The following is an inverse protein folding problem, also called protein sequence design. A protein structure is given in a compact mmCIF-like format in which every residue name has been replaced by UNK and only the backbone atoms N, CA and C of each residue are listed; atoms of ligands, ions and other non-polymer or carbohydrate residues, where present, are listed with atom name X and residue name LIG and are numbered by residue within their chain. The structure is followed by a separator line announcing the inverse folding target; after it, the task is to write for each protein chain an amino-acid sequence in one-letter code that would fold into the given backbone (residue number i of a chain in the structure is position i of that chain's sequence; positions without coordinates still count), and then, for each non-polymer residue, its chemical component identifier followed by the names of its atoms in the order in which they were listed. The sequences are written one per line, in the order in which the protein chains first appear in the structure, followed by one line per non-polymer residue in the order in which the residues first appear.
data_IF_396673022504
#
_entry.id   IF_396673022504
#
_cell.length_a   1.000
_cell.length_b   1.000
_cell.length_c   1.000
_cell.angle_alpha   90.00
_cell.angle_beta   90.00
_cell.angle_gamma   90.00
#
_symmetry.space_group_name_H-M   'P 1'
#
loop_
_entity.id
_entity.type
_entity.pdbx_description
1 polymer ?
#
# COMPACT_ATOMS: atom_id res chain seq x y z
N UNK A 1 42.23 47.39 -29.63
CA UNK A 1 41.65 47.11 -30.53
C UNK A 1 42.31 45.65 -31.24
N UNK A 2 41.54 44.41 -32.01
CA UNK A 2 39.98 44.43 -32.03
C UNK A 2 40.07 43.29 -32.43
N UNK A 3 39.06 42.69 -32.10
CA UNK A 3 38.45 41.23 -32.18
C UNK A 3 38.58 40.63 -33.65
N UNK A 4 38.91 39.40 -34.38
CA UNK A 4 38.06 39.40 -35.39
C UNK A 4 37.87 37.85 -35.10
N UNK A 5 36.96 36.67 -35.20
CA UNK A 5 36.44 35.32 -35.74
C UNK A 5 36.87 35.20 -36.90
N UNK A 6 37.08 33.78 -37.29
CA UNK A 6 36.50 33.19 -38.34
C UNK A 6 36.37 31.47 -38.39
N UNK A 7 34.45 31.01 -37.97
CA UNK A 7 34.56 29.92 -38.08
C UNK A 7 34.73 29.50 -39.47
N UNK A 8 35.05 28.20 -39.77
CA UNK A 8 34.85 27.48 -41.10
C UNK A 8 34.11 26.09 -40.54
N UNK A 9 33.18 25.26 -40.42
CA UNK A 9 32.47 24.16 -40.80
C UNK A 9 33.23 22.70 -40.55
N UNK A 10 33.00 22.22 -40.07
CA UNK A 10 32.42 20.94 -40.27
C UNK A 10 30.95 20.75 -40.49
N UNK A 11 30.58 19.76 -41.50
CA UNK A 11 28.80 19.86 -41.75
C UNK A 11 28.43 18.47 -40.38
N UNK A 12 26.99 18.87 -40.25
CA UNK A 12 26.31 18.29 -39.46
C UNK A 12 25.57 16.87 -40.57
N UNK A 13 26.20 15.63 -39.85
CA UNK A 13 25.27 14.56 -40.10
C UNK A 13 24.64 14.15 -38.96
N UNK A 14 23.62 14.66 -39.24
CA UNK A 14 22.02 13.90 -38.29
C UNK A 14 21.63 12.58 -38.30
N UNK A 15 22.45 11.48 -37.73
CA UNK A 15 21.57 10.55 -36.92
C UNK A 15 22.58 9.72 -36.03
N UNK A 16 23.09 10.04 -35.10
CA UNK A 16 23.34 8.91 -33.54
C UNK A 16 23.50 9.62 -32.78
N UNK A 17 22.24 9.53 -32.05
CA UNK A 17 21.54 10.06 -30.57
C UNK A 17 21.90 8.79 -29.88
N UNK A 18 22.90 8.02 -29.72
CA UNK A 18 22.67 6.73 -29.17
C UNK A 18 23.02 7.91 -27.67
N UNK A 19 21.18 7.62 -27.09
CA UNK A 19 20.84 8.27 -25.87
C UNK A 19 21.80 7.35 -24.76
N UNK A 20 22.85 7.82 -24.04
CA UNK A 20 23.61 7.38 -23.07
C UNK A 20 22.12 7.03 -22.00
N UNK A 21 21.69 6.02 -21.86
CA UNK A 21 20.75 5.93 -20.81
C UNK A 21 21.32 5.22 -19.72
N UNK A 22 21.69 6.17 -18.35
CA UNK A 22 22.38 6.25 -17.66
C UNK A 22 21.91 4.97 -16.82
N UNK A 23 22.71 3.77 -16.69
CA UNK A 23 22.17 2.72 -16.19
C UNK A 23 21.56 3.03 -14.61
N UNK A 24 21.77 4.22 -13.87
CA UNK A 24 21.51 4.18 -13.06
C UNK A 24 19.82 4.70 -12.55
N UNK A 25 19.31 5.16 -13.29
CA UNK A 25 17.94 5.52 -13.80
C UNK A 25 16.56 4.66 -13.51
N UNK A 26 16.93 3.47 -12.59
CA UNK A 26 15.94 3.13 -12.36
C UNK A 26 15.49 3.54 -11.13
N UNK A 27 13.97 3.95 -11.46
CA UNK A 27 13.30 4.44 -10.46
C UNK A 27 13.09 3.21 -9.29
N UNK A 28 14.07 4.11 -8.12
CA UNK A 28 13.87 3.07 -6.82
C UNK A 28 12.23 3.20 -6.30
N UNK A 29 12.01 1.66 -5.71
CA UNK A 29 10.91 1.52 -5.19
C UNK A 29 10.67 1.91 -4.13
N UNK A 30 9.90 2.82 -4.31
CA UNK A 30 9.24 3.23 -2.70
C UNK A 30 7.90 3.52 -2.39
N UNK A 31 6.88 2.40 -3.39
CA UNK A 31 6.00 2.25 -3.24
C UNK A 31 5.71 0.61 -2.86
N UNK A 32 4.67 0.23 -2.31
CA UNK A 32 4.45 -1.42 -2.27
C UNK A 32 2.98 -1.55 -2.59
N UNK A 33 2.74 -2.17 -3.18
CA UNK A 33 0.84 -2.79 -2.78
C UNK A 33 1.07 -3.85 -2.60
N UNK A 34 0.07 -4.81 -1.31
CA UNK A 34 -0.49 -5.98 -1.36
C UNK A 34 -2.05 -6.05 -1.48
N UNK A 35 -2.25 -7.14 -2.35
CA UNK A 35 -3.58 -7.34 -2.38
C UNK A 35 -3.86 -8.70 -1.70
N UNK A 36 -4.70 -9.46 -1.06
CA UNK A 36 -5.09 -10.18 -0.43
C UNK A 36 -6.09 -10.64 -1.35
N UNK A 37 -5.34 -12.46 -1.96
CA UNK A 37 -6.37 -13.33 -3.14
C UNK A 37 -7.57 -13.68 -2.62
N UNK A 38 -8.44 -13.26 -1.65
CA UNK A 38 -9.46 -14.13 -1.18
C UNK A 38 -10.26 -12.45 -1.15
N UNK A 39 -10.15 -11.27 -1.76
CA UNK A 39 -10.56 -10.20 -1.84
C UNK A 39 -11.82 -10.74 -3.58
N UNK A 40 -12.71 -10.32 -3.63
CA UNK A 40 -13.63 -10.15 -5.08
C UNK A 40 -12.51 -9.54 -5.97
N UNK A 41 -12.48 -10.05 -7.53
CA UNK A 41 -11.65 -9.38 -8.21
C UNK A 41 -10.40 -8.52 -7.86
N UNK A 42 -9.81 -9.58 -7.65
CA UNK A 42 -8.40 -9.11 -6.56
C UNK A 42 -7.21 -8.59 -7.81
N UNK A 43 -7.67 -9.43 -9.03
CA UNK A 43 -6.92 -8.95 -10.42
C UNK A 43 -7.20 -7.69 -10.72
N UNK A 44 -8.50 -7.12 -10.71
CA UNK A 44 -8.87 -5.85 -11.36
C UNK A 44 -8.61 -4.99 -10.16
N UNK A 45 -8.16 -4.85 -8.80
CA UNK A 45 -7.67 -4.38 -7.76
C UNK A 45 -6.58 -3.82 -8.08
N UNK A 46 -5.44 -4.69 -8.52
CA UNK A 46 -4.23 -5.02 -8.37
C UNK A 46 -3.76 -4.33 -9.87
N UNK A 47 -4.80 -4.36 -10.94
CA UNK A 47 -4.35 -3.57 -12.20
C UNK A 47 -4.74 -1.68 -11.97
N UNK A 48 -5.58 -1.69 -10.24
CA UNK A 48 -5.65 -0.52 -10.71
C UNK A 48 -5.01 0.54 -9.52
N UNK A 49 -4.37 -0.09 -8.87
CA UNK A 49 -3.17 0.56 -8.03
C UNK A 49 -2.22 0.89 -8.77
N UNK A 50 -1.16 1.87 -7.82
CA UNK A 50 -0.42 3.01 -8.49
C UNK A 50 0.84 2.57 -7.95
N UNK A 51 0.81 1.47 -6.95
CA UNK A 51 2.43 0.95 -6.47
C UNK A 51 3.44 0.63 -7.26
N UNK A 52 4.65 1.04 -6.92
CA UNK A 52 5.71 0.56 -7.90
C UNK A 52 6.31 -0.85 -7.94
N UNK A 53 5.84 -1.45 -7.28
CA UNK A 53 5.68 -3.21 -6.73
C UNK A 53 4.48 -3.51 -6.34
N UNK A 54 4.05 -4.02 -6.84
CA UNK A 54 2.59 -4.96 -6.33
C UNK A 54 2.48 -6.32 -6.23
N UNK A 55 2.20 -7.21 -5.40
CA UNK A 55 2.22 -8.40 -4.74
C UNK A 55 0.87 -8.95 -4.09
N UNK A 56 0.68 -10.02 -4.81
CA UNK A 56 -0.62 -10.91 -4.36
C UNK A 56 -0.04 -11.61 -3.23
N UNK A 57 -0.71 -11.85 -1.96
CA UNK A 57 -0.61 -12.69 -0.57
C UNK A 57 -1.31 -14.38 -1.26
N UNK A 58 -0.20 -15.02 -0.97
CA UNK A 58 -1.06 -16.61 -0.82
C UNK A 58 -1.91 -16.62 -0.35
N UNK A 59 -3.17 -16.64 -0.06
CA UNK A 59 -4.39 -17.40 0.79
C UNK A 59 -3.91 -18.67 2.15
N UNK A 60 -2.96 -19.51 1.62
CA UNK A 60 -2.90 -20.17 1.76
C UNK A 60 -1.52 -20.10 3.29
N UNK A 61 -0.95 -18.98 3.27
CA UNK A 61 0.35 -18.67 4.32
C UNK A 61 -0.23 -17.48 4.90
N UNK A 62 0.54 -17.22 6.20
CA UNK A 62 0.41 -16.37 7.18
C UNK A 62 1.09 -15.12 5.86
N UNK A 63 -0.34 -13.81 6.27
CA UNK A 63 -0.22 -12.47 5.35
C UNK A 63 0.65 -11.71 6.04
N UNK A 64 0.77 -11.56 7.75
CA UNK A 64 1.93 -11.03 8.02
C UNK A 64 3.02 -11.32 7.84
N UNK A 65 3.59 -12.61 7.95
CA UNK A 65 4.88 -12.64 7.49
C UNK A 65 5.04 -12.66 6.29
N UNK A 66 3.87 -12.74 5.29
CA UNK A 66 4.68 -12.63 3.84
C UNK A 66 5.04 -11.07 3.62
N UNK A 67 4.27 -10.15 3.90
CA UNK A 67 4.46 -8.70 4.26
C UNK A 67 5.84 -8.49 5.01
N UNK A 68 6.03 -8.89 5.86
CA UNK A 68 7.33 -8.90 6.62
C UNK A 68 8.37 -9.35 5.61
N UNK A 69 8.65 -10.46 5.08
CA UNK A 69 9.47 -11.51 4.32
C UNK A 69 9.87 -10.28 3.10
N UNK A 70 8.42 -9.73 2.70
CA UNK A 70 8.70 -8.92 1.11
C UNK A 70 8.86 -7.62 1.57
N UNK A 71 8.97 -6.77 2.53
CA UNK A 71 9.26 -5.60 3.09
C UNK A 71 10.87 -5.51 3.19
N UNK A 72 11.50 -6.90 4.19
CA UNK A 72 12.91 -6.96 4.47
C UNK A 72 13.53 -6.95 3.03
N UNK A 73 13.08 -6.97 1.47
CA UNK A 73 13.86 -6.86 0.25
C UNK A 73 14.27 -5.18 0.32
N UNK A 74 13.56 -4.26 0.76
CA UNK A 74 13.07 -2.84 0.49
C UNK A 74 13.56 -2.39 1.85
N UNK A 75 14.20 -0.59 1.19
CA UNK A 75 14.59 -0.14 2.27
C UNK A 75 13.87 1.99 1.50
N UNK A 76 13.87 2.50 2.87
CA UNK A 76 13.36 4.10 2.47
C UNK A 76 11.80 3.62 1.79
N UNK A 77 10.93 3.21 1.58
CA UNK A 77 9.16 2.87 1.54
C UNK A 77 8.79 4.39 1.89
N UNK A 78 8.33 4.85 1.47
CA UNK A 78 7.02 6.08 1.36
C UNK A 78 5.86 5.51 1.80
N UNK A 79 5.33 4.10 0.98
CA UNK A 79 4.19 4.24 1.20
C UNK A 79 4.27 2.36 1.19
N UNK A 80 2.71 1.97 2.01
CA UNK A 80 2.49 0.48 1.99
C UNK A 80 1.08 0.62 1.77
N UNK A 81 0.39 0.17 0.42
CA UNK A 81 -0.73 -0.62 0.60
C UNK A 81 -1.29 -1.67 0.87
N UNK A 82 -2.37 -2.01 1.30
CA UNK A 82 -2.80 -3.30 1.70
C UNK A 82 -4.58 -3.43 2.12
N UNK A 83 -4.37 -4.07 0.54
CA UNK A 83 -6.02 -4.54 -0.11
C UNK A 83 -6.96 -5.51 0.52
N UNK A 84 -7.18 -5.84 1.28
CA UNK A 84 -7.94 -7.50 1.87
C UNK A 84 -9.19 -6.90 2.72
N UNK A 85 -9.46 -8.14 3.03
CA UNK A 85 -11.14 -7.97 3.79
C UNK A 85 -10.80 -7.25 5.39
N UNK A 86 -11.89 -6.69 5.49
CA UNK A 86 -11.67 -6.02 6.77
C UNK A 86 -12.51 -5.93 8.03
N UNK A 87 -12.75 -5.95 9.32
CA UNK A 87 -14.12 -5.74 10.26
C UNK A 87 -13.31 -4.80 11.48
N UNK A 88 -13.73 -4.89 12.50
CA UNK A 88 -13.50 -4.01 13.32
C UNK A 88 -12.47 -4.27 14.09
N UNK A 89 -11.48 -3.32 13.97
CA UNK A 89 -9.78 -3.91 14.75
C UNK A 89 -9.25 -5.17 13.88
N UNK A 90 -9.67 -5.13 12.67
CA UNK A 90 -9.71 -6.67 12.06
C UNK A 90 -8.74 -6.49 10.85
N UNK A 91 -8.13 -7.05 10.28
CA UNK A 91 -7.76 -7.32 8.86
C UNK A 91 -6.98 -9.05 8.24
N UNK A 92 -7.80 -9.41 7.70
CA UNK A 92 -7.51 -11.15 7.05
C UNK A 92 -6.78 -10.57 6.08
N UNK A 93 -5.17 -11.33 6.07
CA UNK A 93 -4.03 -11.61 5.68
C UNK A 93 -3.70 -12.84 5.37
N UNK A 94 -3.83 -13.75 3.86
CA UNK A 94 -3.61 -14.49 3.45
C UNK A 94 -4.15 -15.65 4.67
N UNK A 95 -3.82 -16.75 5.46
CA UNK A 95 -4.77 -17.80 6.19
C UNK A 95 -4.47 -16.78 7.86
N UNK A 96 -4.44 -15.80 8.11
CA UNK A 96 -3.91 -15.21 9.22
C UNK A 96 -5.16 -13.96 8.97
N UNK A 97 -5.08 -13.65 10.80
CA UNK A 97 -6.03 -12.21 10.74
C UNK A 97 -5.04 -11.36 11.48
N UNK A 98 -4.41 -10.24 11.51
CA UNK A 98 -3.98 -9.27 12.16
C UNK A 98 -5.55 -8.38 12.82
N UNK A 99 -5.40 -8.89 14.14
CA UNK A 99 -6.17 -7.81 15.51
C UNK A 99 -5.90 -7.30 16.01
N UNK A 100 -6.70 -6.42 17.05
CA UNK A 100 -6.42 -6.16 18.44
C UNK A 100 -5.67 -7.29 19.14
N UNK A 101 -6.69 -8.45 19.00
CA UNK A 101 -6.08 -10.12 19.78
C UNK A 101 -5.04 -10.40 19.67
N UNK A 102 -4.56 -10.14 18.33
CA UNK A 102 -3.11 -11.06 17.68
C UNK A 102 -1.79 -9.79 17.27
N UNK A 103 -2.39 -8.53 17.81
CA UNK A 103 -1.00 -7.41 17.75
C UNK A 103 0.12 -7.88 18.38
N UNK A 104 -0.49 -8.51 19.58
CA UNK A 104 0.72 -8.98 20.70
C UNK A 104 1.56 -9.81 20.38
N UNK A 105 0.79 -11.47 18.92
CA UNK A 105 1.88 -12.05 18.44
C UNK A 105 2.64 -11.48 17.08
N UNK A 106 2.25 -10.32 16.81
CA UNK A 106 2.74 -10.11 15.31
C UNK A 106 3.68 -8.70 16.09
N UNK A 107 3.70 -8.18 17.14
CA UNK A 107 5.22 -7.43 17.38
C UNK A 107 6.27 -7.19 16.86
N UNK A 108 6.82 -8.40 16.84
CA UNK A 108 8.21 -8.83 16.29
C UNK A 108 7.84 -8.35 14.69
N UNK A 109 7.22 -8.91 13.91
CA UNK A 109 6.92 -8.88 12.63
C UNK A 109 6.71 -7.13 12.26
N UNK A 110 5.80 -6.90 12.62
CA UNK A 110 5.64 -4.98 12.51
C UNK A 110 6.40 -4.28 12.98
N UNK A 111 7.57 -4.32 13.96
CA UNK A 111 8.48 -3.48 14.36
C UNK A 111 9.60 -4.18 13.32
N UNK A 112 9.78 -5.14 12.49
CA UNK A 112 10.50 -5.24 11.31
C UNK A 112 10.24 -3.84 10.05
N UNK A 113 8.96 -3.69 10.19
CA UNK A 113 8.69 -3.09 8.59
C UNK A 113 9.21 -1.50 9.05
N UNK A 114 9.27 -1.01 10.22
CA UNK A 114 10.02 -0.08 10.42
C UNK A 114 11.35 0.42 9.83
N UNK A 115 11.86 -1.00 10.13
CA UNK A 115 13.46 -0.73 9.20
C UNK A 115 13.72 -0.68 7.33
N UNK A 116 11.86 -1.22 6.93
CA UNK A 116 11.97 -0.41 5.58
C UNK A 116 11.49 0.54 5.08
N UNK A 117 11.29 1.36 6.37
CA UNK A 117 9.97 2.59 6.14
C UNK A 117 10.85 4.05 6.02
N UNK A 118 10.43 4.79 5.17
CA UNK A 118 10.78 6.40 5.64
C UNK A 118 10.17 6.79 7.13
N UNK A 119 10.56 7.51 7.71
CA UNK A 119 10.17 8.28 9.29
C UNK A 119 8.24 8.64 8.69
N UNK A 120 8.32 9.42 7.62
CA UNK A 120 6.95 9.88 7.22
C UNK A 120 6.10 9.01 5.84
N UNK A 121 6.19 7.28 6.13
CA UNK A 121 5.45 7.08 5.28
C UNK A 121 4.41 6.60 5.54
N UNK A 122 3.48 6.22 4.73
CA UNK A 122 2.21 5.68 4.94
C UNK A 122 2.00 4.03 4.83
N UNK A 123 1.15 4.06 5.76
CA UNK A 123 0.35 2.24 5.47
C UNK A 123 -1.18 2.34 5.71
N UNK A 124 -1.54 2.38 4.34
CA UNK A 124 -2.80 2.35 3.78
C UNK A 124 -3.88 0.58 4.01
N UNK A 125 -4.57 1.13 4.95
CA UNK A 125 -5.32 -0.10 4.91
C UNK A 125 -6.50 0.13 3.97
N UNK A 126 -7.20 -0.42 3.46
CA UNK A 126 -8.16 -0.81 2.42
C UNK A 126 -8.85 -1.83 2.61
N UNK A 127 -9.82 -1.69 3.47
CA UNK A 127 -11.00 -3.09 4.01
C UNK A 127 -11.62 -2.38 4.86
N UNK A 128 -12.92 -3.17 4.39
CA UNK A 128 -14.51 -2.63 5.57
C UNK A 128 -14.18 -2.46 7.07
N UNK A 129 -14.62 -1.40 7.81
CA UNK A 129 -14.66 -0.91 9.33
C UNK A 129 -13.55 -1.20 10.12
N UNK A 130 -12.17 -1.19 9.47
CA UNK A 130 -10.80 -1.71 10.19
C UNK A 130 -10.66 -0.14 11.55
N UNK A 131 -10.82 0.93 10.90
CA UNK A 131 -10.53 2.14 12.33
C UNK A 131 -12.57 2.22 13.10
N UNK A 132 -13.30 1.14 12.50
CA UNK A 132 -14.92 1.44 13.28
C UNK A 132 -14.87 1.83 14.76
N UNK A 133 -15.12 2.88 15.15
CA UNK A 133 -15.26 2.87 16.88
C UNK A 133 -13.98 3.13 17.73
N UNK A 134 -13.99 3.46 18.60
CA UNK A 134 -12.94 3.34 19.09
C UNK A 134 -11.90 2.18 19.64
N UNK A 135 -12.45 0.87 19.21
CA UNK A 135 -11.42 -0.56 19.28
C UNK A 135 -11.23 -0.41 18.07
N UNK A 136 -11.36 0.00 16.64
CA UNK A 136 -10.35 0.33 15.63
C UNK A 136 -9.69 1.41 15.77
N UNK A 137 -10.35 2.49 16.10
CA UNK A 137 -9.00 3.76 15.96
C UNK A 137 -7.75 3.06 16.86
N UNK A 138 -7.91 2.73 18.08
CA UNK A 138 -7.03 1.89 19.24
C UNK A 138 -5.96 1.12 18.30
N UNK A 139 -7.00 0.06 17.53
CA UNK A 139 -5.69 -0.71 17.10
C UNK A 139 -5.12 -0.45 15.37
N UNK A 140 -5.57 1.17 15.03
CA UNK A 140 -4.61 1.85 13.69
C UNK A 140 -3.58 2.10 14.53
N UNK A 141 -3.75 2.81 15.51
CA UNK A 141 -2.97 3.58 16.13
C UNK A 141 -2.15 2.74 17.27
N UNK A 142 -2.01 1.54 17.56
CA UNK A 142 -1.19 0.61 18.02
C UNK A 142 -0.21 0.04 16.69
N UNK A 143 -0.49 -0.20 15.70
CA UNK A 143 -0.21 -0.35 14.22
C UNK A 143 0.97 0.72 14.03
N UNK A 144 0.39 1.24 13.86
CA UNK A 144 1.30 3.21 13.65
C UNK A 144 2.56 3.27 14.66
N UNK A 145 2.38 2.74 15.84
CA UNK A 145 2.92 2.58 17.08
C UNK A 145 4.39 1.71 17.25
N UNK A 146 3.70 0.41 16.47
CA UNK A 146 4.90 -0.39 16.21
C UNK A 146 5.45 0.10 14.68
N UNK A 147 5.07 -0.29 13.88
CA UNK A 147 5.67 0.25 12.60
C UNK A 147 6.56 1.90 12.06
N UNK A 148 6.10 2.72 13.33
CA UNK A 148 6.70 4.15 13.28
C UNK A 148 5.76 4.93 12.16
N UNK A 149 5.07 4.08 11.55
CA UNK A 149 4.56 4.96 9.84
C UNK A 149 3.16 5.41 10.66
N UNK A 150 2.95 6.54 9.40
CA UNK A 150 1.42 6.96 9.43
C UNK A 150 0.67 5.76 8.78
N UNK A 151 -0.70 5.50 9.48
CA UNK A 151 -1.40 4.51 9.29
C UNK A 151 -2.93 5.01 8.75
N UNK A 152 -3.74 4.86 7.87
CA UNK A 152 -4.61 4.88 7.62
C UNK A 152 -5.60 3.77 7.50
N UNK A 153 -6.81 4.09 7.71
CA UNK A 153 -7.96 2.91 7.54
C UNK A 153 -9.30 3.36 7.71
N UNK A 154 -10.18 2.40 6.85
CA UNK A 154 -11.98 2.41 7.06
C UNK A 154 -12.37 2.83 7.74
N UNK A 155 -13.07 3.41 8.19
CA UNK A 155 -13.97 3.30 9.41
C UNK A 155 -15.50 2.73 8.94
N UNK A 156 -15.83 2.82 7.82
CA UNK A 156 -17.12 2.21 7.29
C UNK A 156 -16.58 1.19 6.22
N UNK A 157 -17.97 0.67 5.08
CA UNK A 157 -18.03 -0.13 4.32
C UNK A 157 -16.91 0.33 2.95
N UNK A 158 -15.51 -0.30 2.83
CA UNK A 158 -14.82 -0.20 1.33
C UNK A 158 -15.41 -0.48 0.17
N UNK A 159 -15.40 -0.27 -0.65
CA UNK A 159 -15.95 -0.51 -2.32
C UNK A 159 -16.51 0.05 -2.91
N UNK A 160 -17.62 -0.77 -3.55
CA UNK A 160 -18.57 0.10 -4.34
C UNK A 160 -19.68 0.99 -3.61
N UNK A 161 -19.70 1.92 -4.16
CA UNK A 161 -20.91 3.09 -3.89
C UNK A 161 -22.10 2.69 -4.10
N UNK A 162 -22.72 2.17 -4.81
CA UNK A 162 -23.79 1.30 -5.41
C UNK A 162 -24.11 0.38 -4.04
N UNK A 163 -23.19 -0.17 -3.56
CA UNK A 163 -23.50 -0.93 -2.46
C UNK A 163 -23.16 -0.50 -0.74
N UNK A 164 -23.22 0.96 -0.57
CA UNK A 164 -23.07 2.02 0.38
C UNK A 164 -21.28 1.78 0.79
N UNK A 165 -20.53 1.63 0.08
CA UNK A 165 -19.18 1.79 0.33
C UNK A 165 -18.52 2.47 -0.50
N UNK A 166 -17.28 2.86 0.19
CA UNK A 166 -16.39 3.99 -0.32
C UNK A 166 -15.23 3.87 -0.50
N UNK A 167 -13.94 4.09 -0.81
CA UNK A 167 -12.45 4.09 -1.04
C UNK A 167 -12.01 4.79 0.25
N UNK A 168 -12.31 5.99 0.81
CA UNK A 168 -11.75 6.49 1.96
C UNK A 168 -11.49 6.02 2.79
N UNK A 169 -10.47 5.97 3.28
CA UNK A 169 -9.53 5.38 4.84
C UNK A 169 -9.95 7.61 5.77
N UNK A 170 -10.96 7.09 6.34
CA UNK A 170 -11.69 7.95 7.04
C UNK A 170 -10.65 8.84 8.62
N UNK A 171 -9.73 7.15 8.56
CA UNK A 171 -9.12 7.34 9.83
C UNK A 171 -7.67 7.51 9.66
N UNK A 172 -7.32 8.21 10.12
CA UNK A 172 -5.49 8.43 9.74
C UNK A 172 -4.92 8.37 11.58
N UNK A 173 -3.39 8.22 11.52
CA UNK A 173 -2.56 8.58 13.12
C UNK A 173 -1.90 9.60 12.87
N UNK A 174 -1.81 9.97 11.91
CA UNK A 174 -0.66 11.43 11.37
C UNK A 174 -1.34 11.71 9.96
N UNK A 175 -0.39 12.73 9.39
CA UNK A 175 -0.60 13.25 7.97
C UNK A 175 -0.46 11.91 7.18
N UNK A 176 -0.68 11.96 5.93
CA UNK A 176 -1.03 11.23 4.75
C UNK A 176 -0.29 12.19 3.63
N UNK A 177 0.56 11.70 3.06
CA UNK A 177 1.14 11.99 2.00
C UNK A 177 0.82 11.51 0.44
N UNK A 178 0.33 10.40 0.96
CA UNK A 178 0.09 9.30 -0.55
C UNK A 178 -1.09 9.45 -1.11
N UNK A 179 -0.96 10.60 -2.62
CA UNK A 179 -1.71 10.87 -3.29
C UNK A 179 -2.70 9.29 -4.21
N UNK A 180 -3.83 9.09 -3.34
CA UNK A 180 -4.70 7.75 -3.76
C UNK A 180 -4.01 7.14 -4.29
N UNK A 181 -4.17 5.89 -3.76
CA UNK A 181 -3.18 4.36 -4.21
C UNK A 181 -4.10 4.12 -5.30
N UNK A 182 -4.97 4.06 -6.25
CA UNK A 182 -5.58 3.38 -7.20
C UNK A 182 -6.27 4.82 -8.08
N UNK A 183 -6.49 3.82 -9.79
CA UNK A 183 -7.18 5.13 -10.46
C UNK A 183 -8.80 5.23 -10.29
N UNK A 184 -9.03 6.46 -10.62
CA UNK A 184 -10.39 6.51 -10.36
C UNK A 184 -10.74 5.45 -11.44
N UNK A 185 -10.79 4.84 -12.82
CA UNK A 185 -11.04 4.38 -13.40
C UNK A 185 -11.50 2.94 -12.68
N UNK A 186 -10.24 2.59 -11.89
CA UNK A 186 -10.64 1.25 -11.29
C UNK A 186 -11.54 0.95 -10.13
N UNK A 187 -11.26 2.43 -9.27
CA UNK A 187 -12.28 2.40 -8.32
C UNK A 187 -13.82 2.51 -8.50
N UNK A 188 -14.41 2.80 -9.66
CA UNK A 188 -15.29 2.63 -10.04
C UNK A 188 -15.83 1.44 -10.64
N UNK A 189 -15.11 1.00 -11.18
CA UNK A 189 -15.52 -0.63 -12.06
C UNK A 189 -15.47 -1.93 -11.02
N UNK A 190 -14.93 -1.38 -9.66
CA UNK A 190 -15.03 -2.88 -8.53
C UNK A 190 -16.70 -2.80 -8.37
N UNK A 191 -17.32 -4.32 -8.45
CA UNK A 191 -18.39 -4.40 -7.99
C UNK A 191 -18.71 -4.83 -6.53
N UNK A 192 -18.06 -4.84 -6.00
CA UNK A 192 -17.73 -5.88 -4.54
C UNK A 192 -17.69 -4.71 -3.10
N UNK A 193 -17.59 -5.36 -2.42
CA UNK A 193 -17.31 -4.61 -1.17
C UNK A 193 -15.90 -5.38 -0.40
N UNK A 194 -15.01 -5.05 0.52
CA UNK A 194 -14.13 -5.62 1.20
C UNK A 194 -14.28 -6.01 2.13
N UNK A 195 -15.56 -6.51 2.98
CA UNK A 195 -15.91 -7.05 3.78
C UNK A 195 -15.27 -8.22 4.14
N UNK A 196 -15.41 -8.69 5.54
CA UNK A 196 -14.84 -10.18 5.98
C UNK A 196 -15.93 -10.59 5.69
N UNK A 197 -16.19 -12.12 5.11
CA UNK A 197 -17.16 -12.63 5.27
C UNK A 197 -17.08 -13.61 6.10
N UNK A 198 -16.26 -13.67 7.15
CA UNK A 198 -15.87 -14.67 8.34
C UNK A 198 -15.87 -13.49 9.79
N UNK A 199 -17.66 -13.98 10.31
CA UNK A 199 -17.74 -13.33 11.69
C UNK A 199 -16.72 -13.94 12.93
N UNK A 200 -15.78 -13.96 13.15
CA UNK A 200 -15.08 -14.41 14.39
C UNK A 200 -16.51 -15.39 15.20
N UNK A 201 -16.87 -16.46 15.06
CA UNK A 201 -17.16 -16.78 16.41
C UNK A 201 -17.05 -16.35 17.64
N UNK A 202 -17.57 -15.98 18.04
CA UNK A 202 -17.50 -15.29 19.75
C UNK A 202 -17.27 -16.59 20.17
N UNK A 203 -16.76 -17.12 20.91
CA UNK A 203 -16.56 -18.61 21.75
C UNK A 203 -17.88 -18.42 23.02
N UNK A 204 -18.61 -19.30 22.56
CA UNK A 204 -20.13 -19.86 23.58
C UNK A 204 -19.27 -19.91 24.97
#
# INVERSE_FOLDING_TARGET
MLFTETESSLPLNSNLFIQYRDPLQESAVTTIAFVDSRVADAMTLMAGLQADVKVFLDPTRDGVAQITETLGHYQNLTGIDIVSHGNVAQVQLGNSFLSANSLQQYTHELKQWEASLTPDADILFYGCNIAAGDLGQAFVKDISTLTGGDVAASTDLTGNSALGGNWTLEYATGTIETQTSFTDSQINSYQGLLASVFTTETPA
#
